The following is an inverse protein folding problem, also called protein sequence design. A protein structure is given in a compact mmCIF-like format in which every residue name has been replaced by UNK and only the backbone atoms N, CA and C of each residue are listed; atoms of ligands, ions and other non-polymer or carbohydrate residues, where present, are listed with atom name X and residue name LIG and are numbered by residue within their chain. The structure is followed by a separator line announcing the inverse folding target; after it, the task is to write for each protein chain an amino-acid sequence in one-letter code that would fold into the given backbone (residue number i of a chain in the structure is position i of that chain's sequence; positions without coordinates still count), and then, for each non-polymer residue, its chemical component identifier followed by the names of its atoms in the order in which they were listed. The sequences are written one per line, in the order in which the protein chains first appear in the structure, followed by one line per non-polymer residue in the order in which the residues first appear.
data_IF_118335289011
#
_entry.id   IF_118335289011
#
_cell.length_a   1.000
_cell.length_b   1.000
_cell.length_c   1.000
_cell.angle_alpha   90.00
_cell.angle_beta   90.00
_cell.angle_gamma   90.00
#
_symmetry.space_group_name_H-M   'P 1'
#
loop_
_entity.id
_entity.type
_entity.pdbx_description
1 polymer ?
#
# COMPACT_ATOMS: atom_id res chain seq x y z
N UNK A 1 -24.15 -10.56 23.35
CA UNK A 1 -23.09 -9.31 22.57
C UNK A 1 -23.05 -9.78 21.20
N UNK A 2 -24.06 -8.92 20.34
CA UNK A 2 -24.08 -9.49 18.78
C UNK A 2 -22.76 -8.69 18.42
N UNK A 3 -21.91 -9.82 17.36
CA UNK A 3 -21.16 -9.35 16.41
C UNK A 3 -21.87 -8.56 15.35
N UNK A 4 -21.92 -7.20 15.23
CA UNK A 4 -22.16 -6.80 14.15
C UNK A 4 -21.22 -6.76 13.14
N UNK A 5 -21.79 -7.62 12.21
CA UNK A 5 -21.11 -8.10 10.71
C UNK A 5 -21.25 -6.48 9.92
N UNK A 6 -20.03 -6.09 9.91
CA UNK A 6 -19.88 -5.23 9.05
C UNK A 6 -20.21 -6.03 7.37
N UNK A 7 -21.06 -5.45 6.29
CA UNK A 7 -21.26 -6.12 5.18
C UNK A 7 -19.89 -5.16 4.79
N UNK A 8 -19.95 -5.61 3.36
CA UNK A 8 -18.41 -5.61 2.58
C UNK A 8 -19.36 -4.27 2.04
N UNK A 9 -18.65 -2.42 1.82
CA UNK A 9 -19.28 -2.01 1.29
C UNK A 9 -19.16 -1.64 -0.20
N UNK A 10 -20.42 -1.87 -0.83
CA UNK A 10 -20.74 -1.93 -2.18
C UNK A 10 -19.76 -1.14 -3.33
N UNK A 11 -19.46 -0.99 -4.00
CA UNK A 11 -18.58 -0.09 -5.19
C UNK A 11 -20.03 1.07 -4.61
N UNK A 12 -19.40 1.99 -4.55
CA UNK A 12 -20.21 3.38 -4.53
C UNK A 12 -20.60 3.78 -6.18
N UNK A 13 -22.27 3.59 -5.92
CA UNK A 13 -22.98 3.80 -7.22
C UNK A 13 -22.53 5.41 -7.92
N UNK A 14 -21.18 5.82 -8.05
CA UNK A 14 -20.76 7.05 -8.21
C UNK A 14 -20.34 7.63 -9.22
N UNK A 15 -20.64 7.67 -10.59
CA UNK A 15 -20.22 7.71 -11.67
C UNK A 15 -18.64 7.67 -12.31
N UNK A 16 -17.89 6.68 -12.92
CA UNK A 16 -16.62 6.76 -13.57
C UNK A 16 -15.81 7.96 -13.23
N UNK A 17 -15.59 8.05 -11.82
CA UNK A 17 -14.73 9.18 -11.48
C UNK A 17 -13.08 8.40 -12.04
N UNK A 18 -12.91 7.47 -11.44
CA UNK A 18 -11.65 6.81 -11.75
C UNK A 18 -11.26 6.34 -10.80
N UNK A 19 -10.02 5.22 -10.52
CA UNK A 19 -9.43 4.91 -9.54
C UNK A 19 -8.50 5.70 -9.27
N UNK A 20 -8.35 6.25 -8.12
CA UNK A 20 -7.04 7.12 -7.50
C UNK A 20 -6.35 6.59 -6.43
N UNK A 21 -5.00 6.62 -6.79
CA UNK A 21 -3.77 6.15 -5.68
C UNK A 21 -3.22 7.24 -4.53
N UNK A 22 -3.28 7.08 -3.46
CA UNK A 22 -2.94 8.40 -2.47
C UNK A 22 -1.81 8.19 -3.05
N UNK A 23 -1.05 9.25 -3.30
CA UNK A 23 0.44 9.31 -3.49
C UNK A 23 1.57 9.52 -2.25
N UNK A 24 0.98 9.65 -1.33
CA UNK A 24 1.84 9.29 0.08
C UNK A 24 1.92 7.87 0.48
N UNK A 25 1.00 7.28 0.63
CA UNK A 25 0.61 6.17 1.62
C UNK A 25 0.27 5.07 0.49
N UNK A 26 0.27 4.70 -0.94
CA UNK A 26 -0.46 4.15 -1.90
C UNK A 26 -1.78 3.12 -1.72
N UNK A 27 -2.68 3.68 -0.84
CA UNK A 27 -3.88 3.41 -0.47
C UNK A 27 -4.64 3.94 -2.10
N UNK A 28 -5.48 3.00 -2.35
CA UNK A 28 -6.94 3.60 -3.02
C UNK A 28 -7.55 5.00 -1.86
N UNK A 29 -7.61 5.83 -2.77
CA UNK A 29 -8.65 7.03 -2.47
C UNK A 29 -9.85 6.85 -2.88
N UNK A 30 -10.78 6.48 -1.40
CA UNK A 30 -12.10 6.43 -1.72
C UNK A 30 -13.49 7.82 -1.85
N UNK A 31 -14.04 7.77 -2.37
CA UNK A 31 -14.30 9.00 -2.63
C UNK A 31 -14.90 9.42 -1.25
N UNK A 32 -15.00 10.62 -1.32
CA UNK A 32 -15.92 11.78 -0.19
C UNK A 32 -16.51 12.89 -0.82
N UNK A 33 -17.81 13.05 -0.91
CA UNK A 33 -18.55 14.00 -1.63
C UNK A 33 -18.37 15.75 -0.90
N UNK A 34 -17.21 16.16 -0.13
CA UNK A 34 -16.43 17.22 -0.40
C UNK A 34 -15.55 17.44 -1.70
N UNK A 35 -15.29 16.29 -2.02
CA UNK A 35 -14.52 16.47 -3.11
C UNK A 35 -14.99 16.56 -4.65
N UNK A 36 -15.91 16.55 -4.45
CA UNK A 36 -17.16 16.51 -5.76
C UNK A 36 -16.71 17.66 -6.95
N UNK A 37 -16.22 18.93 -6.33
CA UNK A 37 -15.92 19.91 -7.54
C UNK A 37 -14.72 19.88 -7.76
N UNK A 38 -13.90 19.21 -7.13
CA UNK A 38 -12.05 18.56 -7.68
C UNK A 38 -11.13 17.71 -7.47
N UNK A 39 -12.32 16.52 -7.90
CA UNK A 39 -11.48 15.43 -7.73
C UNK A 39 -10.31 15.04 -8.21
N UNK A 40 -10.28 15.09 -9.38
CA UNK A 40 -9.13 15.02 -10.36
C UNK A 40 -8.02 15.79 -9.76
N UNK A 41 -8.20 16.85 -8.83
CA UNK A 41 -6.63 17.46 -8.22
C UNK A 41 -6.31 16.39 -6.75
N UNK A 42 -7.61 15.82 -6.47
CA UNK A 42 -7.04 15.05 -5.35
C UNK A 42 -5.96 13.76 -5.65
N UNK A 43 -4.67 14.34 -4.74
CA UNK A 43 -3.95 13.37 -4.82
C UNK A 43 -3.38 12.87 -3.78
N UNK A 44 -4.21 12.66 -2.46
CA UNK A 44 -4.20 12.46 -0.85
C UNK A 44 -5.09 11.62 -0.79
N UNK A 45 -5.46 10.75 0.43
CA UNK A 45 -6.53 10.40 0.91
C UNK A 45 -6.95 11.11 1.95
N UNK A 46 -6.16 11.82 2.57
CA UNK A 46 -6.07 12.28 4.13
C UNK A 46 -5.56 13.28 4.10
N UNK A 47 -5.55 14.26 5.32
CA UNK A 47 -4.77 15.17 5.70
C UNK A 47 -3.44 15.29 6.25
N UNK A 48 -3.62 13.99 7.09
CA UNK A 48 -2.35 13.68 7.42
C UNK A 48 -1.04 13.23 6.24
N UNK A 49 -1.83 12.43 5.34
CA UNK A 49 -1.26 11.80 3.75
C UNK A 49 -0.65 13.48 3.27
N UNK A 50 -1.47 14.35 3.68
CA UNK A 50 -1.08 15.24 2.45
C UNK A 50 -0.20 16.06 3.30
N UNK A 51 0.49 16.26 4.53
CA UNK A 51 1.60 16.86 5.08
C UNK A 51 2.74 16.06 5.28
N UNK A 52 2.34 14.80 5.06
CA UNK A 52 3.41 13.52 5.25
C UNK A 52 3.79 13.45 3.72
N UNK A 53 5.02 14.37 3.37
CA UNK A 53 5.57 13.99 2.20
C UNK A 53 6.74 12.56 2.19
N UNK A 54 6.66 11.90 1.28
CA UNK A 54 7.76 10.43 1.05
C UNK A 54 9.06 11.35 1.10
N UNK A 55 9.85 10.71 1.86
CA UNK A 55 11.29 11.08 2.35
C UNK A 55 12.62 9.97 1.55
N UNK A 56 13.44 10.09 2.28
CA UNK A 56 14.37 9.07 1.92
C UNK A 56 14.09 7.46 2.44
N UNK A 57 13.75 7.41 3.60
CA UNK A 57 13.48 6.70 4.03
C UNK A 57 12.45 5.59 3.36
N UNK A 58 11.25 6.18 3.25
CA UNK A 58 10.36 5.56 2.32
C UNK A 58 10.79 5.66 0.88
N UNK A 59 11.95 6.19 0.07
CA UNK A 59 12.33 5.66 -1.29
C UNK A 59 13.44 4.43 -0.59
N UNK A 60 14.34 4.49 -0.01
CA UNK A 60 15.15 3.38 0.61
C UNK A 60 14.24 1.66 0.30
N UNK A 61 13.07 2.37 1.28
CA UNK A 61 12.26 1.02 1.46
C UNK A 61 11.72 0.41 0.20
N UNK A 62 11.83 1.31 -0.88
CA UNK A 62 11.27 0.58 -2.28
C UNK A 62 12.22 0.16 -2.93
N UNK A 63 13.30 1.04 -3.11
CA UNK A 63 14.74 0.68 -3.24
C UNK A 63 15.16 -1.34 -3.15
N UNK A 64 14.95 -1.17 -1.60
CA UNK A 64 15.47 -2.55 -0.52
C UNK A 64 14.58 -3.91 -1.01
N UNK A 65 12.97 -3.07 -1.15
CA UNK A 65 12.29 -4.38 -1.47
C UNK A 65 12.09 -4.95 -3.04
N UNK A 66 12.48 -4.16 -3.81
CA UNK A 66 12.90 -4.38 -5.32
C UNK A 66 14.31 -5.29 -5.24
N UNK A 67 15.51 -5.03 -4.65
CA UNK A 67 16.67 -5.43 -4.70
C UNK A 67 16.24 -6.90 -3.78
N UNK A 68 15.87 -6.78 -2.66
CA UNK A 68 15.49 -8.17 -2.11
C UNK A 68 14.56 -9.54 -3.21
N UNK A 69 14.03 -9.24 -3.71
CA UNK A 69 12.95 -9.49 -4.68
C UNK A 69 13.36 -9.97 -5.91
N UNK A 70 14.97 -9.10 -6.12
CA UNK A 70 15.48 -9.42 -7.76
C UNK A 70 16.48 -10.36 -7.60
N UNK A 71 17.03 -10.77 -5.84
CA UNK A 71 18.08 -11.35 -5.56
C UNK A 71 17.54 -12.74 -5.51
N UNK A 72 16.02 -13.05 -5.54
CA UNK A 72 15.21 -14.51 -5.12
C UNK A 72 14.81 -14.84 -6.51
N UNK A 73 14.27 -16.12 -6.81
CA UNK A 73 13.98 -16.90 -7.81
C UNK A 73 12.00 -15.69 -7.72
N UNK A 74 12.27 -16.12 -8.97
CA UNK A 74 11.32 -15.01 -9.87
C UNK A 74 9.35 -15.27 -9.13
N UNK A 75 8.92 -16.38 -8.33
CA UNK A 75 8.17 -17.03 -7.81
C UNK A 75 8.57 -16.92 -6.19
N UNK A 76 9.21 -16.26 -5.59
CA UNK A 76 10.07 -15.83 -4.54
C UNK A 76 8.80 -14.96 -3.69
N UNK A 77 8.80 -15.04 -2.42
CA UNK A 77 7.98 -13.80 -1.46
C UNK A 77 8.98 -13.31 -0.57
N UNK A 78 8.58 -12.25 -0.38
CA UNK A 78 9.16 -11.62 0.66
C UNK A 78 8.35 -11.14 1.62
N UNK A 79 8.64 -10.69 2.82
CA UNK A 79 7.46 -9.69 3.70
C UNK A 79 7.64 -8.19 3.49
N UNK A 80 6.93 -7.35 4.39
CA UNK A 80 7.47 -5.77 4.21
C UNK A 80 8.28 -5.60 5.54
N UNK A 81 8.68 -6.82 6.42
CA UNK A 81 9.60 -6.52 7.57
C UNK A 81 11.02 -7.10 7.36
N UNK A 82 11.36 -7.48 5.62
CA UNK A 82 12.27 -8.35 5.27
C UNK A 82 12.69 -6.99 5.23
N UNK A 83 12.38 -6.52 4.00
CA UNK A 83 13.29 -4.92 3.87
C UNK A 83 13.06 -3.84 5.22
N UNK A 84 12.09 -3.73 5.95
CA UNK A 84 12.44 -2.90 7.08
C UNK A 84 13.72 -3.40 8.33
N UNK A 85 13.74 -4.71 8.30
CA UNK A 85 14.97 -5.21 9.14
C UNK A 85 16.45 -5.35 8.09
N UNK A 86 16.47 -5.09 6.92
CA UNK A 86 17.94 -4.44 6.04
C UNK A 86 18.08 -3.15 6.11
N UNK A 87 17.45 -2.18 6.62
CA UNK A 87 17.94 -0.64 6.45
C UNK A 87 17.23 0.29 7.92
N UNK A 88 16.43 -0.96 9.48
CA UNK A 88 16.13 -0.62 10.28
C UNK A 88 16.76 -0.34 11.51
N UNK A 89 17.89 -1.65 11.51
CA UNK A 89 18.66 -2.11 12.76
C UNK A 89 17.57 -2.38 13.46
N UNK A 90 18.03 -2.25 14.78
CA UNK A 90 17.17 -2.32 15.98
C UNK A 90 16.01 -1.25 16.15
N UNK A 91 15.90 -0.27 15.63
CA UNK A 91 14.41 0.30 15.36
C UNK A 91 13.55 -0.06 13.97
N UNK A 92 13.57 -1.32 13.38
CA UNK A 92 12.99 -1.57 12.32
C UNK A 92 11.71 -1.85 12.45
N UNK A 93 11.44 -1.77 13.68
CA UNK A 93 9.57 -2.18 13.83
C UNK A 93 8.96 -1.00 13.35
N UNK A 94 9.70 0.27 14.02
CA UNK A 94 8.84 1.61 13.46
C UNK A 94 8.92 1.42 12.13
N UNK A 95 9.79 0.97 11.03
CA UNK A 95 9.29 1.14 9.93
C UNK A 95 8.70 0.17 9.37
N UNK A 96 7.51 -0.37 9.90
CA UNK A 96 6.82 -1.37 9.59
C UNK A 96 5.96 -0.77 8.62
N UNK A 97 5.06 0.10 9.07
CA UNK A 97 4.56 1.01 8.45
C UNK A 97 4.53 1.70 7.29
N UNK A 98 5.77 2.43 7.31
CA UNK A 98 6.65 2.59 5.97
C UNK A 98 6.82 1.76 5.04
N UNK A 99 6.92 0.68 5.83
CA UNK A 99 7.37 -0.69 4.07
C UNK A 99 5.90 -1.23 3.90
N UNK A 100 5.26 -1.00 4.88
CA UNK A 100 3.89 -1.02 4.18
C UNK A 100 3.45 -0.16 2.95
N UNK A 101 3.82 1.19 3.45
CA UNK A 101 3.09 2.33 2.33
C UNK A 101 3.95 1.84 1.24
N UNK A 102 5.26 1.53 1.02
CA UNK A 102 6.55 1.33 -0.04
C UNK A 102 5.76 0.26 -0.88
N UNK A 103 5.92 -0.70 -0.37
CA UNK A 103 5.21 -1.53 -0.89
C UNK A 103 3.82 -1.36 -1.84
N UNK A 104 3.27 -0.33 -0.95
CA UNK A 104 1.28 -0.39 -1.35
C UNK A 104 2.04 0.80 -2.84
N UNK A 105 2.86 1.71 -2.98
CA UNK A 105 2.93 2.53 -3.50
C UNK A 105 3.74 1.75 -4.78
N UNK A 106 4.19 1.10 -4.99
CA UNK A 106 4.83 0.22 -5.77
C UNK A 106 3.60 -0.45 -6.32
N UNK A 107 3.15 -1.50 -5.89
CA UNK A 107 1.62 -2.14 -6.47
C UNK A 107 1.33 -1.09 -7.78
N UNK A 108 0.64 0.25 -6.58
CA UNK A 108 0.25 1.38 -7.90
C UNK A 108 0.83 1.37 -9.06
N UNK A 109 2.13 1.41 -9.08
CA UNK A 109 2.68 1.60 -10.07
C UNK A 109 2.80 0.17 -11.56
N UNK A 110 1.98 -0.74 -10.69
CA UNK A 110 2.70 -2.13 -10.92
C UNK A 110 3.66 -2.63 -11.18
N UNK A 111 5.18 -2.42 -10.00
CA UNK A 111 5.67 -3.00 -10.19
C UNK A 111 5.99 -3.97 -8.94
N UNK A 112 4.56 -4.46 -8.38
CA UNK A 112 4.74 -5.41 -7.49
C UNK A 112 3.57 -6.17 -6.61
N UNK A 113 3.29 -7.45 -6.76
CA UNK A 113 2.20 -7.82 -5.94
C UNK A 113 1.86 -7.81 -4.49
N UNK A 114 0.88 -7.87 -3.74
CA UNK A 114 0.51 -7.99 -2.64
C UNK A 114 -0.19 -9.33 -2.24
N UNK A 115 0.11 -10.69 -1.56
CA UNK A 115 -0.66 -11.71 -1.55
C UNK A 115 -0.75 -11.95 -0.23
N UNK A 116 -1.76 -12.59 0.59
CA UNK A 116 -2.08 -13.32 1.28
C UNK A 116 -2.89 -14.62 1.13
N UNK A 117 -2.31 -15.58 1.99
CA UNK A 117 -2.57 -17.46 1.62
C UNK A 117 -2.23 -17.81 0.09
N UNK A 118 -1.10 -16.99 -0.39
CA UNK A 118 -0.83 -17.29 -1.90
C UNK A 118 -2.12 -16.24 -2.89
N UNK A 119 -2.52 -15.78 -2.71
CA UNK A 119 -3.93 -14.96 -3.39
C UNK A 119 -3.32 -13.37 -3.70
N UNK A 120 -3.55 -13.28 -4.78
CA UNK A 120 -3.35 -11.29 -4.99
C UNK A 120 -4.64 -10.90 -4.14
N UNK A 121 -4.27 -9.68 -3.28
CA UNK A 121 -4.89 -9.22 -2.12
C UNK A 121 -5.13 -7.66 -2.80
N UNK A 122 -6.51 -6.70 -2.29
CA UNK A 122 -6.26 -5.58 -2.50
C UNK A 122 -5.34 -4.57 -1.52
N UNK A 123 -4.47 -4.05 -1.52
CA UNK A 123 -3.24 -3.18 -0.46
C UNK A 123 -3.89 -2.40 0.07
N UNK A 124 -5.00 -2.00 0.35
CA UNK A 124 -5.53 -0.81 0.78
C UNK A 124 -6.73 -1.30 2.25
N UNK A 125 -7.06 -2.61 1.99
CA UNK A 125 -7.90 -3.23 2.49
C UNK A 125 -6.99 -4.92 3.36
N UNK A 126 -5.97 -5.03 2.90
CA UNK A 126 -5.00 -6.15 3.59
C UNK A 126 -4.81 -5.98 4.94
N UNK A 127 -5.59 -6.91 5.96
CA UNK A 127 -4.87 -6.86 6.99
C UNK A 127 -4.17 -7.97 7.72
N UNK A 128 -3.11 -7.82 8.54
CA UNK A 128 -2.67 -9.10 9.09
C UNK A 128 -0.94 -9.32 8.36
N UNK A 129 -0.43 -10.33 8.48
CA UNK A 129 0.94 -11.16 7.66
C UNK A 129 0.31 -11.01 5.95
N UNK A 130 1.29 -9.99 5.06
CA UNK A 130 1.36 -10.03 3.89
C UNK A 130 2.64 -10.48 3.71
N UNK A 131 2.66 -10.98 2.58
CA UNK A 131 3.66 -11.43 0.95
C UNK A 131 3.58 -10.55 0.69
N UNK A 132 4.85 -10.36 -0.46
CA UNK A 132 5.26 -8.99 -1.49
C UNK A 132 5.86 -9.98 -2.41
N UNK A 133 5.92 -9.89 -3.79
CA UNK A 133 6.19 -10.94 -5.34
C UNK A 133 6.22 -9.98 -6.39
N UNK A 134 7.06 -10.14 -7.26
CA UNK A 134 7.13 -9.69 -8.33
C UNK A 134 5.66 -10.10 -9.36
N UNK A 135 5.58 -9.25 -9.97
CA UNK A 135 4.23 -9.16 -11.50
C UNK A 135 4.33 -10.71 -11.72
N UNK A 136 3.04 -11.11 -12.18
CA UNK A 136 3.50 -12.62 -13.34
C UNK A 136 3.38 -12.03 -14.15
#
# INVERSE_FOLDING_TARGET
MAHRQRTPAEPDAAGDRGDKTCASCGRRIQWRAKWAKNWDAVKYCSDACRSHRIDDTDLRLEETIATLLAARAQDATICPSDAARAIGGEEWRDLMEPSRRAARRMVARGDLEITQGGSVVDPSTAKGPIRLRRPR
#
